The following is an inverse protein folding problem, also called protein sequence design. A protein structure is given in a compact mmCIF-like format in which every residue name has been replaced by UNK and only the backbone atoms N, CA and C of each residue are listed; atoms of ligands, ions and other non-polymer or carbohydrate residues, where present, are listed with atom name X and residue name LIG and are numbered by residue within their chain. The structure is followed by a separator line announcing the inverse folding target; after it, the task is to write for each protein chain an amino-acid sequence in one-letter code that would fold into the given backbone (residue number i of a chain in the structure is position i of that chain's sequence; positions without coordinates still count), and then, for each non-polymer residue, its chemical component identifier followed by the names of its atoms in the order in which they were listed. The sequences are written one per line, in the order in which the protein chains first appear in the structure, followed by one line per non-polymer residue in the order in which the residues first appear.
data_IF_300400261568
#
_entry.id   IF_300400261568
#
_cell.length_a   1.000
_cell.length_b   1.000
_cell.length_c   1.000
_cell.angle_alpha   90.00
_cell.angle_beta   90.00
_cell.angle_gamma   90.00
#
_symmetry.space_group_name_H-M   'P 1'
#
loop_
_entity.id
_entity.type
_entity.pdbx_description
1 polymer ?
#
# COMPACT_ATOMS: atom_id res chain seq x y z
N UNK A 1 61.60 -12.52 -47.38
CA UNK A 1 61.60 -11.18 -47.14
C UNK A 1 60.22 -10.91 -47.17
N UNK A 2 60.27 -9.84 -46.55
CA UNK A 2 58.99 -9.03 -46.43
C UNK A 2 57.72 -9.62 -45.20
N UNK A 3 58.04 -9.13 -44.29
CA UNK A 3 56.78 -8.64 -42.86
C UNK A 3 55.38 -8.89 -43.53
N UNK A 4 54.90 -9.38 -42.46
CA UNK A 4 53.67 -9.21 -41.11
C UNK A 4 53.17 -7.94 -41.25
N UNK A 5 52.17 -7.59 -41.50
CA UNK A 5 51.09 -6.43 -41.20
C UNK A 5 49.40 -6.73 -40.27
N UNK A 6 49.57 -7.12 -39.25
CA UNK A 6 48.73 -7.41 -38.45
C UNK A 6 47.59 -6.60 -38.29
N UNK A 7 46.20 -6.30 -39.04
CA UNK A 7 45.08 -5.23 -38.72
C UNK A 7 44.07 -6.21 -37.70
N UNK A 8 44.28 -6.05 -36.25
CA UNK A 8 43.16 -6.27 -35.30
C UNK A 8 42.14 -5.68 -35.20
N UNK A 9 40.82 -5.96 -35.52
CA UNK A 9 39.82 -5.79 -35.65
C UNK A 9 39.44 -6.10 -34.28
N UNK A 10 39.15 -5.49 -33.59
CA UNK A 10 38.27 -5.03 -32.43
C UNK A 10 37.32 -5.23 -32.84
N UNK A 11 36.27 -6.30 -32.59
CA UNK A 11 34.67 -6.34 -32.74
C UNK A 11 34.35 -6.15 -31.69
N UNK A 12 33.82 -5.30 -30.70
CA UNK A 12 33.26 -5.17 -29.31
C UNK A 12 32.13 -5.82 -29.74
N UNK A 13 31.46 -6.77 -29.43
CA UNK A 13 30.34 -7.62 -28.88
C UNK A 13 29.67 -6.74 -27.84
N UNK A 14 29.02 -5.57 -27.74
CA UNK A 14 27.94 -5.02 -27.00
C UNK A 14 26.94 -6.23 -26.97
N UNK A 15 26.94 -7.41 -25.93
CA UNK A 15 25.78 -7.83 -25.78
C UNK A 15 25.05 -7.03 -24.88
N UNK A 16 23.86 -6.84 -25.40
CA UNK A 16 22.92 -6.35 -24.32
C UNK A 16 22.62 -6.60 -22.95
N UNK A 17 23.29 -6.25 -21.98
CA UNK A 17 22.38 -5.77 -20.72
C UNK A 17 21.25 -5.58 -20.72
N UNK A 18 20.10 -5.94 -21.36
CA UNK A 18 18.72 -5.67 -20.89
C UNK A 18 17.87 -6.52 -19.54
N UNK A 19 19.12 -6.07 -18.19
CA UNK A 19 18.27 -6.40 -17.38
C UNK A 19 16.74 -5.48 -17.21
N UNK A 20 15.89 -5.85 -16.27
CA UNK A 20 14.64 -4.85 -15.86
C UNK A 20 15.37 -3.63 -15.03
N UNK A 21 15.42 -2.00 -15.89
CA UNK A 21 15.61 -1.20 -15.34
C UNK A 21 14.78 -0.80 -14.38
N UNK A 22 14.46 -1.36 -13.64
CA UNK A 22 13.34 -1.00 -11.81
C UNK A 22 14.35 0.08 -11.04
N UNK A 23 14.64 0.94 -11.89
CA UNK A 23 15.03 2.00 -11.26
C UNK A 23 14.87 3.23 -11.77
N UNK A 24 14.23 4.13 -11.35
CA UNK A 24 13.46 5.20 -11.00
C UNK A 24 14.94 6.48 -11.22
N UNK A 25 14.57 7.08 -12.57
CA UNK A 25 15.75 8.33 -12.67
C UNK A 25 15.53 9.20 -11.26
N UNK A 26 16.72 9.78 -10.87
CA UNK A 26 16.66 10.62 -9.91
C UNK A 26 16.02 11.79 -9.87
N UNK A 27 14.87 12.12 -9.12
CA UNK A 27 13.67 13.30 -9.72
C UNK A 27 12.54 12.77 -10.38
N UNK A 28 12.84 11.55 -10.40
CA UNK A 28 11.07 10.79 -10.81
C UNK A 28 10.00 10.90 -9.57
N UNK A 29 8.99 10.55 -9.75
CA UNK A 29 7.65 9.95 -8.44
C UNK A 29 8.06 8.51 -8.48
N UNK A 30 8.25 8.00 -7.36
CA UNK A 30 8.27 6.28 -6.74
C UNK A 30 6.66 6.36 -6.65
N UNK A 31 6.06 5.27 -7.57
CA UNK A 31 5.43 4.83 -7.06
C UNK A 31 5.41 3.08 -6.29
N UNK A 32 4.78 3.14 -5.47
CA UNK A 32 4.62 2.27 -4.41
C UNK A 32 3.34 1.37 -4.12
N UNK A 33 3.52 0.03 -4.81
CA UNK A 33 2.17 -0.65 -4.37
C UNK A 33 1.65 -0.99 -3.07
N UNK A 34 0.54 -0.47 -2.72
CA UNK A 34 0.13 -0.94 -1.44
C UNK A 34 -0.79 -2.31 -1.15
N UNK A 35 -0.75 -3.12 -2.14
CA UNK A 35 -1.73 -4.54 -2.50
C UNK A 35 -1.34 -5.34 -2.85
N UNK A 36 -1.71 -6.40 -1.83
CA UNK A 36 -1.39 -7.88 -1.59
C UNK A 36 -1.48 -8.65 -2.98
N UNK A 37 -1.01 -9.43 -4.00
CA UNK A 37 -1.14 -10.26 -4.70
C UNK A 37 -2.37 -11.19 -4.26
N UNK A 38 -3.75 -11.58 -4.72
CA UNK A 38 -4.55 -12.26 -4.90
C UNK A 38 -3.95 -13.67 -5.57
N UNK A 39 -3.84 -14.41 -4.96
CA UNK A 39 -3.55 -15.93 -4.94
C UNK A 39 -4.35 -16.86 -3.99
N UNK A 40 -4.25 -18.05 -4.37
CA UNK A 40 -4.59 -19.64 -3.88
C UNK A 40 -3.93 -19.28 -2.42
N UNK A 41 -4.90 -20.36 -1.66
CA UNK A 41 -4.01 -20.13 -0.24
C UNK A 41 -3.90 -18.66 0.74
N UNK A 42 -4.24 -17.80 -0.01
CA UNK A 42 -4.33 -16.11 1.24
C UNK A 42 -5.05 -16.33 1.91
N UNK A 43 -5.28 -15.55 3.23
CA UNK A 43 -5.51 -15.28 4.20
C UNK A 43 -7.16 -14.50 3.86
N UNK A 44 -8.15 -15.04 4.16
CA UNK A 44 -9.55 -14.87 3.75
C UNK A 44 -10.19 -14.81 5.07
N UNK A 45 -11.04 -14.34 5.26
CA UNK A 45 -12.49 -13.70 6.23
C UNK A 45 -13.44 -15.20 6.64
N UNK A 46 -12.80 -15.61 7.99
CA UNK A 46 -13.57 -16.90 8.24
C UNK A 46 -15.12 -16.94 7.65
N UNK A 47 -15.14 -17.99 7.03
CA UNK A 47 -16.73 -18.60 6.54
C UNK A 47 -17.27 -17.62 4.59
N UNK A 48 -16.44 -17.06 4.37
CA UNK A 48 -16.17 -16.58 2.70
C UNK A 48 -15.79 -17.35 2.19
N UNK A 49 -16.26 -17.13 1.04
CA UNK A 49 -15.36 -18.00 -0.11
C UNK A 49 -14.30 -17.36 -0.84
N UNK A 50 -13.15 -18.70 -0.52
CA UNK A 50 -12.16 -18.14 -0.89
C UNK A 50 -11.65 -17.71 -2.19
N UNK A 51 -10.41 -16.89 -2.41
CA UNK A 51 -10.15 -16.96 -3.79
C UNK A 51 -10.16 -18.16 -4.95
N UNK A 52 -10.48 -18.24 -5.51
CA UNK A 52 -10.20 -19.24 -6.99
C UNK A 52 -9.58 -18.46 -8.26
N UNK A 53 -8.78 -19.18 -8.37
CA UNK A 53 -8.29 -19.26 -10.06
C UNK A 53 -8.29 -20.15 -10.84
N UNK A 54 -9.03 -20.25 -12.17
CA UNK A 54 -9.21 -21.49 -12.40
C UNK A 54 -9.17 -21.03 -14.01
N UNK A 55 -7.82 -21.72 -14.64
CA UNK A 55 -7.45 -22.15 -15.84
C UNK A 55 -8.42 -22.55 -16.89
N UNK A 56 -8.83 -21.77 -17.69
CA UNK A 56 -9.91 -22.28 -18.99
C UNK A 56 -9.11 -22.56 -20.16
N UNK A 57 -7.79 -21.60 -20.61
CA UNK A 57 -7.46 -22.27 -21.76
C UNK A 57 -6.32 -21.69 -21.46
N UNK A 58 -4.76 -22.15 -21.92
CA UNK A 58 -3.48 -21.85 -21.99
C UNK A 58 -2.66 -22.42 -23.23
N UNK A 59 -3.40 -22.38 -23.69
CA UNK A 59 -2.44 -22.85 -25.71
C UNK A 59 -2.61 -22.36 -26.55
N UNK A 60 -2.16 -22.77 -27.82
CA UNK A 60 -1.75 -22.25 -29.02
C UNK A 60 -3.04 -23.25 -29.48
N UNK A 61 -4.26 -22.62 -30.06
CA UNK A 61 -5.60 -22.83 -30.92
C UNK A 61 -5.46 -22.53 -31.73
N UNK A 62 -6.69 -23.27 -32.67
CA UNK A 62 -6.47 -23.77 -34.09
C UNK A 62 -6.17 -22.97 -35.19
N UNK A 63 -6.78 -21.64 -34.74
CA UNK A 63 -6.35 -20.32 -35.63
C UNK A 63 -4.84 -20.11 -35.84
N UNK A 64 -4.30 -20.75 -35.32
CA UNK A 64 -2.55 -20.70 -35.26
C UNK A 64 -2.09 -19.80 -33.51
N UNK A 65 -2.66 -19.01 -32.93
CA UNK A 65 -2.23 -18.05 -32.12
C UNK A 65 -2.29 -18.44 -30.51
N UNK A 66 -1.41 -17.95 -29.75
CA UNK A 66 -2.16 -18.31 -28.43
C UNK A 66 -2.85 -17.24 -27.78
N UNK A 67 -3.88 -18.07 -27.09
CA UNK A 67 -4.60 -17.91 -26.42
C UNK A 67 -4.49 -18.55 -24.89
N UNK A 68 -4.88 -17.26 -23.96
CA UNK A 68 -4.60 -17.47 -22.56
C UNK A 68 -5.83 -16.74 -21.82
N UNK A 69 -7.03 -17.66 -21.24
CA UNK A 69 -8.52 -17.47 -20.59
C UNK A 69 -8.34 -18.03 -19.31
N UNK A 70 -8.42 -17.58 -18.34
CA UNK A 70 -8.72 -17.65 -17.01
C UNK A 70 -10.36 -17.29 -16.11
N UNK A 71 -10.57 -18.04 -15.25
CA UNK A 71 -11.56 -17.60 -14.74
C UNK A 71 -11.33 -16.84 -13.15
N UNK A 72 -12.25 -16.26 -12.18
CA UNK A 72 -12.07 -15.71 -10.80
C UNK A 72 -13.22 -16.03 -10.38
N UNK A 73 -12.77 -16.34 -8.91
CA UNK A 73 -14.11 -16.41 -8.21
C UNK A 73 -13.57 -16.31 -6.77
N UNK A 74 -14.29 -15.26 -5.62
CA UNK A 74 -14.01 -15.02 -4.77
C UNK A 74 -15.32 -13.85 -4.10
N UNK A 75 -15.33 -13.50 -2.65
CA UNK A 75 -16.36 -12.81 -2.39
C UNK A 75 -15.93 -11.55 -2.47
N UNK A 76 -16.50 -10.96 -2.35
CA UNK A 76 -16.45 -8.94 -2.18
C UNK A 76 -15.12 -8.64 -1.70
N UNK A 77 -15.01 -9.18 -0.19
CA UNK A 77 -13.97 -8.61 1.14
C UNK A 77 -12.81 -9.89 0.94
N UNK A 78 -12.11 -9.79 -0.29
CA UNK A 78 -11.02 -10.55 -0.66
C UNK A 78 -9.63 -9.86 -0.63
N UNK A 79 -8.93 -10.01 -0.16
CA UNK A 79 -7.22 -9.54 0.25
C UNK A 79 -7.34 -8.04 0.30
N UNK A 80 -6.15 -7.15 -0.20
CA UNK A 80 -6.11 -5.66 0.02
C UNK A 80 -7.83 -5.44 -0.63
N UNK A 81 -8.67 -5.15 0.02
CA UNK A 81 -10.27 -4.90 -0.58
C UNK A 81 -11.20 -3.34 0.01
N UNK A 82 -12.02 -2.38 -0.56
CA UNK A 82 -12.83 -1.58 -0.19
C UNK A 82 -14.40 -1.91 0.47
N UNK A 83 -14.35 -1.17 1.30
CA UNK A 83 -15.82 -1.30 2.07
C UNK A 83 -16.53 -0.08 1.98
N UNK A 84 -17.83 0.00 1.05
CA UNK A 84 -18.17 0.81 0.34
C UNK A 84 -19.06 0.84 1.75
N UNK A 85 -20.19 2.60 2.05
CA UNK A 85 -21.12 2.69 3.08
C UNK A 85 -22.03 1.38 3.74
N UNK A 86 -22.51 1.30 2.28
CA UNK A 86 -23.65 -0.28 2.26
C UNK A 86 -23.16 -1.20 2.78
N UNK A 87 -21.76 -1.77 3.37
CA UNK A 87 -21.39 -2.64 3.50
C UNK A 87 -22.11 -3.01 5.43
N UNK A 88 -22.25 -1.58 6.20
CA UNK A 88 -23.07 -1.89 6.97
C UNK A 88 -24.09 -0.96 7.15
N UNK A 89 -24.21 -0.21 6.16
CA UNK A 89 -25.48 0.87 6.52
C UNK A 89 -26.57 0.54 5.15
N UNK A 90 -27.55 0.21 5.74
CA UNK A 90 -28.76 0.19 4.73
C UNK A 90 -29.13 1.23 3.89
N UNK A 91 -28.86 1.49 2.50
CA UNK A 91 -29.17 2.40 1.57
C UNK A 91 -28.00 3.83 1.32
N UNK A 92 -26.88 3.60 1.99
CA UNK A 92 -25.61 4.14 1.77
C UNK A 92 -25.32 4.10 0.69
N UNK A 93 -23.84 4.74 0.12
CA UNK A 93 -23.34 4.77 -1.28
C UNK A 93 -22.77 2.67 -1.43
N UNK A 94 -23.22 2.02 -2.12
CA UNK A 94 -22.43 0.86 -2.71
C UNK A 94 -21.17 1.35 -3.35
N UNK A 95 -20.73 0.11 -3.74
CA UNK A 95 -19.21 0.51 -4.41
C UNK A 95 -18.97 1.58 -5.60
N UNK A 96 -20.23 1.16 -6.63
CA UNK A 96 -20.40 1.78 -7.55
C UNK A 96 -20.75 3.12 -7.54
N UNK A 97 -20.92 3.67 -6.14
CA UNK A 97 -21.92 4.72 -5.86
C UNK A 97 -20.65 5.84 -5.39
N UNK A 98 -19.40 5.20 -4.55
CA UNK A 98 -18.59 6.18 -4.57
C UNK A 98 -17.94 6.81 -5.00
N UNK A 99 -17.72 8.38 -4.69
CA UNK A 99 -17.52 8.99 -6.02
C UNK A 99 -15.93 9.17 -5.59
N UNK A 100 -15.10 8.73 -7.06
CA UNK A 100 -13.88 9.13 -7.03
C UNK A 100 -12.79 10.02 -6.78
N UNK A 101 -13.20 10.64 -6.28
CA UNK A 101 -12.55 12.21 -5.59
C UNK A 101 -12.62 11.34 -4.10
N UNK A 102 -13.26 11.02 -3.72
CA UNK A 102 -13.13 9.62 -2.37
C UNK A 102 -12.08 8.69 -2.31
N UNK A 103 -11.41 8.55 -3.36
CA UNK A 103 -10.81 7.62 -3.84
C UNK A 103 -9.26 7.80 -3.89
N UNK A 104 -8.97 9.34 -3.44
CA UNK A 104 -7.61 9.04 -3.37
C UNK A 104 -7.35 10.53 -3.15
N UNK A 105 -6.29 11.08 -1.91
CA UNK A 105 -5.84 12.11 -1.46
C UNK A 105 -4.32 11.93 -0.34
N UNK A 106 -3.90 13.45 -0.20
CA UNK A 106 -2.45 13.34 0.74
C UNK A 106 -2.64 12.09 1.26
N UNK A 107 -1.50 11.05 1.23
CA UNK A 107 -1.23 10.02 2.14
C UNK A 107 -0.56 10.38 3.77
N UNK A 108 -1.24 9.93 4.52
CA UNK A 108 -0.72 9.86 6.09
C UNK A 108 -0.45 8.55 6.57
N UNK A 109 0.68 8.32 7.45
CA UNK A 109 0.58 6.93 8.03
C UNK A 109 0.23 6.97 9.72
N UNK A 110 -0.05 6.75 10.09
CA UNK A 110 -0.01 6.50 11.90
C UNK A 110 0.50 5.07 12.19
N UNK A 111 1.84 4.66 12.16
CA UNK A 111 2.18 3.77 12.73
C UNK A 111 2.65 3.27 14.31
N UNK A 112 1.77 2.43 14.47
CA UNK A 112 1.41 1.99 16.01
C UNK A 112 2.53 0.64 16.09
N UNK A 113 3.02 0.36 15.30
CA UNK A 113 3.60 -1.27 15.68
C UNK A 113 4.27 -1.47 16.21
N UNK A 114 4.85 -0.64 16.97
CA UNK A 114 5.55 -0.72 18.22
C UNK A 114 4.77 -1.00 19.46
N UNK A 115 3.75 -1.01 19.26
CA UNK A 115 2.61 -0.80 20.59
C UNK A 115 1.72 -2.35 20.14
N UNK A 116 2.22 -2.54 19.15
CA UNK A 116 1.04 -3.88 18.97
C UNK A 116 1.65 -5.21 18.58
N UNK A 117 3.22 -5.18 18.61
CA UNK A 117 4.25 -6.03 18.63
C UNK A 117 4.09 -7.30 19.70
N UNK A 118 3.96 -6.91 20.96
CA UNK A 118 3.49 -7.68 22.35
C UNK A 118 1.96 -7.53 23.15
N UNK A 119 0.87 -7.10 21.87
CA UNK A 119 0.04 -6.40 22.63
C UNK A 119 -1.02 -7.30 20.74
N UNK A 120 -1.44 -8.40 20.43
CA UNK A 120 -1.98 -8.40 18.92
C UNK A 120 -3.61 -8.31 19.38
N UNK A 121 -4.01 -7.27 20.51
CA UNK A 121 -5.24 -7.08 20.64
C UNK A 121 -5.63 -5.48 20.47
N UNK A 122 -4.28 -4.61 20.23
CA UNK A 122 -4.13 -3.29 20.79
C UNK A 122 -5.48 -2.52 19.48
N UNK A 123 -5.71 -1.63 20.30
CA UNK A 123 -6.91 -0.99 19.51
C UNK A 123 -6.49 0.52 19.62
N UNK A 124 -6.37 1.34 18.48
CA UNK A 124 -5.88 2.49 18.16
C UNK A 124 -6.99 3.85 18.26
N UNK A 125 -6.28 4.37 19.40
CA UNK A 125 -7.02 5.76 19.87
C UNK A 125 -6.78 6.70 20.02
N UNK A 126 -7.62 7.81 20.20
CA UNK A 126 -7.63 9.22 20.31
C UNK A 126 -6.48 9.61 20.74
N UNK A 127 -5.97 9.19 21.44
CA UNK A 127 -4.45 9.36 21.97
C UNK A 127 -3.63 9.09 20.72
N UNK A 128 -3.30 7.74 20.13
CA UNK A 128 -2.35 7.85 19.08
C UNK A 128 -2.37 8.72 17.77
N UNK A 129 -3.47 9.06 17.44
CA UNK A 129 -3.88 10.33 16.52
C UNK A 129 -3.19 11.92 17.04
N UNK A 130 -3.84 12.15 18.59
CA UNK A 130 -2.90 13.23 18.98
C UNK A 130 -1.58 13.65 19.12
N UNK A 131 -1.17 12.06 19.53
CA UNK A 131 0.62 11.82 19.56
C UNK A 131 1.13 12.08 17.97
N UNK A 132 0.73 11.37 17.16
CA UNK A 132 1.48 11.64 15.88
C UNK A 132 0.88 13.00 15.45
N UNK A 133 -0.05 13.60 15.61
CA UNK A 133 -0.03 14.95 15.16
C UNK A 133 0.98 16.47 15.91
N UNK A 134 1.22 15.59 17.17
CA UNK A 134 2.18 17.40 17.89
C UNK A 134 3.83 16.49 17.41
N UNK A 135 3.78 15.95 16.81
CA UNK A 135 5.21 15.14 15.83
C UNK A 135 5.22 15.69 14.79
N UNK A 136 3.93 15.19 13.44
CA UNK A 136 4.02 15.63 12.12
C UNK A 136 2.82 16.66 12.13
N UNK A 137 2.42 17.51 12.76
CA UNK A 137 1.39 18.49 12.30
C UNK A 137 0.29 17.75 12.39
N UNK A 138 -1.27 18.77 11.66
CA UNK A 138 -2.60 18.01 11.68
C UNK A 138 -2.99 17.43 10.64
N UNK A 139 -3.35 16.52 10.50
CA UNK A 139 -3.65 15.01 10.01
C UNK A 139 -4.81 16.05 9.01
N UNK A 140 -4.56 16.17 7.85
CA UNK A 140 -4.99 17.15 6.54
C UNK A 140 -6.28 16.75 6.49
N UNK A 141 -7.41 17.13 6.89
CA UNK A 141 -8.87 17.35 5.98
C UNK A 141 -8.50 16.26 4.27
N UNK A 142 -9.47 15.19 3.80
CA UNK A 142 -9.56 14.63 2.56
C UNK A 142 -8.35 13.59 2.44
N UNK A 143 -7.26 13.50 3.73
CA UNK A 143 -6.50 12.62 3.28
C UNK A 143 -7.25 11.50 3.09
N UNK A 144 -5.73 10.53 2.80
CA UNK A 144 -5.72 8.85 2.62
C UNK A 144 -4.92 8.25 4.42
N UNK A 145 -5.94 7.91 5.35
CA UNK A 145 -5.38 7.72 6.58
C UNK A 145 -4.95 6.44 6.69
N UNK A 146 -3.82 6.16 6.63
CA UNK A 146 -3.52 4.45 6.91
C UNK A 146 -2.86 4.01 8.44
N UNK A 147 -3.34 2.92 8.65
CA UNK A 147 -3.49 2.85 9.88
C UNK A 147 -1.59 1.52 10.27
N UNK A 148 -0.98 1.74 10.36
CA UNK A 148 -0.08 0.61 10.51
C UNK A 148 0.17 -0.44 11.44
N UNK A 149 -0.17 -1.25 11.73
CA UNK A 149 0.10 -1.69 12.51
C UNK A 149 1.19 -3.12 13.06
N UNK A 150 1.70 -3.36 11.65
CA UNK A 150 2.65 -4.13 11.17
C UNK A 150 2.46 -5.67 11.14
N UNK A 151 0.74 -5.66 11.65
CA UNK A 151 -0.19 -7.16 11.12
C UNK A 151 0.15 -7.37 9.78
N UNK A 152 0.12 -6.72 8.87
CA UNK A 152 0.56 -6.87 7.17
C UNK A 152 1.52 -7.76 6.63
N UNK A 153 2.83 -7.54 7.97
CA UNK A 153 3.57 -8.25 7.35
C UNK A 153 3.57 -9.88 7.52
N UNK A 154 2.71 -10.29 8.58
CA UNK A 154 2.56 -11.26 8.71
C UNK A 154 1.14 -12.36 7.53
N UNK A 155 0.56 -11.33 6.82
CA UNK A 155 -0.16 -11.89 5.85
C UNK A 155 0.21 -13.22 4.68
N UNK A 156 1.58 -13.20 4.34
CA UNK A 156 2.05 -14.57 3.47
C UNK A 156 3.43 -15.28 4.25
N UNK A 157 3.79 -14.28 4.94
CA UNK A 157 5.03 -14.52 5.86
C UNK A 157 5.05 -15.61 6.78
N UNK A 158 3.63 -15.47 7.49
CA UNK A 158 3.29 -16.78 8.94
C UNK A 158 2.05 -17.34 8.27
N UNK A 159 1.38 -17.03 7.58
CA UNK A 159 0.17 -17.69 7.02
C UNK A 159 -1.76 -17.85 7.68
N UNK A 160 -2.01 -17.91 7.45
CA UNK A 160 -3.40 -17.26 7.75
C UNK A 160 -3.89 -17.57 9.56
N UNK A 161 -3.12 -19.10 9.97
CA UNK A 161 -3.48 -18.41 11.65
C UNK A 161 -2.71 -18.13 12.49
N UNK A 162 -1.24 -17.29 11.73
CA UNK A 162 -0.86 -16.03 12.52
C UNK A 162 -1.68 -14.90 12.30
N UNK A 163 -2.02 -14.88 10.61
CA UNK A 163 -2.77 -13.50 10.75
C UNK A 163 -4.05 -13.53 10.73
N UNK A 164 -4.64 -14.38 11.59
CA UNK A 164 -6.04 -14.41 12.04
C UNK A 164 -5.84 -14.56 13.86
N UNK A 165 -5.03 -14.82 13.96
CA UNK A 165 -4.82 -15.38 15.15
C UNK A 165 -5.42 -16.58 16.19
N UNK A 166 -5.63 -17.18 15.27
CA UNK A 166 -6.85 -19.10 15.46
C UNK A 166 -6.92 -19.63 14.05
N UNK A 167 -6.86 -20.67 14.14
CA UNK A 167 -6.81 -21.54 13.26
C UNK A 167 -8.27 -22.41 13.34
N UNK A 168 -9.38 -21.58 13.56
CA UNK A 168 -10.52 -22.19 13.72
C UNK A 168 -11.36 -21.45 12.91
N UNK A 169 -12.58 -21.64 12.04
CA UNK A 169 -13.44 -20.14 11.42
C UNK A 169 -14.39 -19.61 12.57
N UNK A 170 -13.84 -19.83 13.62
CA UNK A 170 -14.90 -18.74 14.69
C UNK A 170 -14.24 -17.32 14.85
N UNK A 171 -15.12 -16.64 14.46
CA UNK A 171 -14.85 -15.03 14.08
C UNK A 171 -14.62 -14.24 15.67
N UNK A 172 -15.53 -14.93 16.77
CA UNK A 172 -15.06 -14.72 17.80
C UNK A 172 -13.94 -14.95 18.67
N UNK A 173 -12.89 -15.60 17.97
CA UNK A 173 -11.95 -16.00 18.45
C UNK A 173 -10.37 -15.63 17.85
N UNK A 174 -10.85 -14.60 16.45
CA UNK A 174 -9.93 -13.96 15.94
C UNK A 174 -8.88 -12.16 16.96
N UNK A 175 -7.80 -12.44 16.47
CA UNK A 175 -6.74 -12.37 17.10
C UNK A 175 -5.64 -10.87 16.27
N UNK A 176 -5.76 -9.70 16.11
CA UNK A 176 -5.29 -8.57 15.72
C UNK A 176 -5.57 -7.24 15.69
N UNK A 177 -5.15 -6.18 15.60
CA UNK A 177 -5.00 -5.08 16.15
C UNK A 177 -6.32 -4.44 15.43
N UNK A 178 -6.68 -3.13 15.38
CA UNK A 178 -7.86 -2.32 15.25
C UNK A 178 -8.12 -1.22 16.10
N UNK A 179 -9.11 -0.34 15.05
CA UNK A 179 -9.30 1.02 15.48
C UNK A 179 -10.16 0.99 16.80
N UNK A 180 -9.95 1.54 18.03
CA UNK A 180 -10.95 1.57 18.76
C UNK A 180 -11.93 2.43 18.66
N UNK A 181 -13.35 2.03 19.02
CA UNK A 181 -14.45 3.06 18.45
C UNK A 181 -14.42 4.17 18.93
N UNK A 182 -13.63 4.87 20.19
CA UNK A 182 -13.26 6.33 20.48
C UNK A 182 -12.31 6.98 19.94
N UNK A 183 -11.42 6.12 19.02
CA UNK A 183 -10.92 6.80 17.93
C UNK A 183 -11.34 6.97 17.06
N UNK A 184 -12.38 6.05 16.31
CA UNK A 184 -13.34 6.63 15.36
C UNK A 184 -13.76 7.41 14.97
N UNK A 185 -14.25 7.84 16.58
CA UNK A 185 -15.16 8.75 16.70
C UNK A 185 -14.61 9.85 16.97
N UNK A 186 -13.01 9.67 17.36
CA UNK A 186 -12.37 11.31 17.65
C UNK A 186 -12.13 11.41 16.06
N UNK A 187 -11.77 10.94 15.31
CA UNK A 187 -11.78 10.92 13.42
C UNK A 187 -12.77 11.74 12.67
N UNK A 188 -14.40 11.00 13.21
CA UNK A 188 -15.27 11.87 12.89
C UNK A 188 -15.83 12.88 13.19
N UNK A 189 -15.05 12.99 14.41
CA UNK A 189 -15.71 14.28 15.46
C UNK A 189 -14.63 15.63 14.87
N UNK A 190 -13.59 15.33 14.68
CA UNK A 190 -11.99 16.26 14.27
C UNK A 190 -11.63 16.21 13.14
N UNK A 191 -11.92 15.18 12.33
CA UNK A 191 -11.53 15.09 10.83
C UNK A 191 -12.28 14.74 10.09
N UNK A 192 -11.82 15.38 8.42
CA UNK A 192 -13.03 14.78 7.40
C UNK A 192 -12.13 13.81 6.48
N UNK A 193 -12.05 12.46 6.92
CA UNK A 193 -11.63 11.23 6.31
C UNK A 193 -11.98 11.20 4.89
N UNK A 194 -11.54 10.86 3.62
CA UNK A 194 -11.73 10.11 2.59
C UNK A 194 -11.96 8.74 2.66
N UNK A 195 -10.86 8.20 3.27
CA UNK A 195 -10.29 6.75 3.14
C UNK A 195 -9.40 6.59 4.75
N UNK A 196 -10.07 5.18 5.16
CA UNK A 196 -8.89 5.23 5.98
C UNK A 196 -8.57 3.33 5.78
N UNK A 197 -7.13 2.98 6.02
CA UNK A 197 -6.57 1.81 5.36
C UNK A 197 -6.04 1.32 6.70
N UNK A 198 -5.96 -0.12 6.78
CA UNK A 198 -5.33 -0.56 8.22
C UNK A 198 -4.97 -2.05 7.16
N UNK A 199 -3.15 -2.55 8.02
CA UNK A 199 -2.90 -3.57 7.08
C UNK A 199 -3.32 -5.02 8.00
N UNK A 200 -4.63 -5.21 8.55
CA UNK A 200 -5.12 -5.78 9.47
C UNK A 200 -6.35 -6.39 8.88
N UNK A 201 -7.35 -7.61 8.92
CA UNK A 201 -8.55 -8.44 8.09
C UNK A 201 -9.27 -7.49 8.68
N UNK A 202 -9.59 -6.34 9.64
CA UNK A 202 -10.48 -5.76 9.60
C UNK A 202 -10.35 -4.33 10.09
N UNK A 203 -10.89 -3.45 9.54
CA UNK A 203 -10.81 -2.05 10.74
C UNK A 203 -10.98 -2.38 12.30
N UNK A 204 -11.82 -2.74 12.77
CA UNK A 204 -11.97 -3.32 14.11
C UNK A 204 -11.06 -4.25 14.63
N UNK A 205 -10.88 -4.66 15.85
CA UNK A 205 -10.03 -5.26 15.89
C UNK A 205 -10.28 -6.77 15.78
N UNK A 206 -9.71 -8.01 15.75
CA UNK A 206 -10.22 -9.30 16.09
C UNK A 206 -10.91 -9.65 17.03
N UNK A 207 -11.24 -9.22 18.30
CA UNK A 207 -12.14 -9.25 19.06
C UNK A 207 -13.33 -8.75 19.31
N UNK A 208 -13.61 -7.28 18.10
CA UNK A 208 -14.73 -6.70 18.16
C UNK A 208 -15.78 -7.56 17.75
N UNK A 209 -16.82 -7.72 18.20
CA UNK A 209 -17.83 -8.45 17.55
C UNK A 209 -19.47 -7.23 17.50
N UNK A 210 -19.29 -6.09 17.81
CA UNK A 210 -20.25 -4.94 17.42
C UNK A 210 -19.95 -4.26 16.06
N UNK A 211 -19.00 -4.53 15.56
CA UNK A 211 -17.77 -3.29 14.62
C UNK A 211 -18.07 -2.01 14.65
N UNK A 212 -18.08 -1.13 15.88
CA UNK A 212 -18.24 -0.08 16.22
C UNK A 212 -17.35 1.01 15.23
N UNK A 213 -16.10 0.18 14.69
CA UNK A 213 -15.61 1.49 14.10
C UNK A 213 -16.08 1.86 12.86
N UNK A 214 -16.54 0.62 12.14
CA UNK A 214 -17.11 0.32 10.82
C UNK A 214 -18.79 1.12 11.09
N UNK A 215 -19.18 1.02 12.02
CA UNK A 215 -20.93 1.35 12.36
C UNK A 215 -20.48 3.12 12.58
N UNK A 216 -19.50 3.28 13.01
CA UNK A 216 -19.08 4.77 13.87
C UNK A 216 -18.89 5.95 12.25
N UNK A 217 -18.03 5.27 11.41
CA UNK A 217 -17.46 5.72 10.45
C UNK A 217 -17.99 6.14 8.54
N UNK A 218 -18.27 4.49 8.65
CA UNK A 218 -19.02 4.06 7.26
C UNK A 218 -20.30 5.70 7.06
N UNK A 219 -21.35 5.51 8.04
CA UNK A 219 -22.31 6.62 8.24
C UNK A 219 -21.64 7.79 7.77
N UNK A 220 -20.95 8.01 8.08
CA UNK A 220 -19.84 9.37 7.76
C UNK A 220 -19.23 9.71 6.35
N UNK A 221 -19.67 8.34 5.27
CA UNK A 221 -19.03 8.52 3.89
C UNK A 221 -17.79 8.45 4.14
N UNK A 222 -16.92 7.77 5.04
CA UNK A 222 -15.34 7.32 5.12
C UNK A 222 -15.46 5.71 4.56
N UNK A 223 -14.37 5.91 3.50
CA UNK A 223 -14.31 4.44 3.08
C UNK A 223 -13.41 3.87 3.60
N UNK A 224 -13.25 2.08 3.72
CA UNK A 224 -12.49 1.99 4.42
C UNK A 224 -11.50 1.15 3.40
N UNK A 225 -10.13 0.97 3.98
CA UNK A 225 -9.08 -0.35 2.79
C UNK A 225 -8.42 -0.57 3.60
N UNK A 226 -9.08 -2.80 3.82
CA UNK A 226 -8.98 -3.20 4.48
C UNK A 226 -7.18 -4.48 4.17
N UNK A 227 -7.05 -5.34 4.98
CA UNK A 227 -5.44 -5.76 4.54
C UNK A 227 -4.50 -5.10 3.26
N UNK A 228 -4.31 -3.56 4.07
CA UNK A 228 -3.18 -2.67 3.17
C UNK A 228 -1.99 -3.44 3.08
N UNK A 229 -1.49 -3.60 1.81
CA UNK A 229 -0.03 -4.08 2.15
C UNK A 229 0.87 -3.42 2.23
N UNK A 230 2.37 -3.83 2.46
CA UNK A 230 3.76 -2.75 2.41
C UNK A 230 3.81 -1.29 2.85
N UNK A 231 3.00 -1.22 4.25
CA UNK A 231 2.51 0.05 4.52
C UNK A 231 4.43 0.33 5.22
N UNK A 232 5.10 -0.29 5.52
CA UNK A 232 6.44 -0.42 5.98
C UNK A 232 7.22 0.68 4.37
N UNK A 233 6.70 0.77 3.06
CA UNK A 233 7.66 1.67 2.28
C UNK A 233 6.65 3.17 2.19
N UNK A 234 6.04 3.33 2.98
CA UNK A 234 5.09 4.68 2.61
C UNK A 234 5.80 5.63 3.49
N UNK A 235 5.82 6.36 3.13
CA UNK A 235 6.58 7.70 4.22
C UNK A 235 5.30 8.50 5.08
N UNK A 236 6.05 8.52 6.28
CA UNK A 236 4.77 9.06 7.07
C UNK A 236 4.23 10.19 6.80
N UNK A 237 4.58 11.21 5.72
CA UNK A 237 3.44 12.33 5.21
C UNK A 237 4.14 12.68 4.06
N UNK A 238 3.76 13.25 3.02
CA UNK A 238 4.54 13.60 1.88
C UNK A 238 3.89 12.63 0.39
N UNK A 239 2.91 11.73 0.58
CA UNK A 239 2.45 10.67 -0.49
C UNK A 239 1.11 11.37 -1.24
N UNK A 240 0.96 10.72 -2.08
CA UNK A 240 -0.37 10.82 -2.40
C UNK A 240 -1.22 9.62 -2.68
N UNK A 241 -2.12 9.00 -2.09
CA UNK A 241 -2.40 7.39 -2.31
C UNK A 241 -4.17 7.74 -3.06
N UNK A 242 -3.92 6.38 -3.75
CA UNK A 242 -4.59 6.40 -4.86
C UNK A 242 -5.59 4.80 -3.89
N UNK A 243 -6.61 4.64 -3.80
CA UNK A 243 -7.59 3.32 -3.24
C UNK A 243 -8.58 3.03 -4.42
N UNK A 244 -8.16 2.05 -5.59
CA UNK A 244 -8.53 1.77 -6.72
C UNK A 244 -9.45 0.37 -6.77
N UNK A 245 -10.94 0.48 -6.26
CA UNK A 245 -11.34 -0.70 -6.29
C UNK A 245 -11.62 -1.52 -7.81
N UNK A 246 -11.75 -2.31 -7.99
CA UNK A 246 -12.65 -3.25 -8.80
C UNK A 246 -14.51 -2.76 -9.02
N UNK A 247 -14.79 -1.69 -10.34
CA UNK A 247 -16.00 -1.60 -10.08
C UNK A 247 -17.13 -2.63 -10.45
N UNK A 248 -17.39 -3.08 -8.91
CA UNK A 248 -18.52 -4.01 -8.99
C UNK A 248 -19.81 -2.99 -8.78
N UNK A 249 -20.97 -3.62 -9.93
CA UNK A 249 -22.31 -2.83 -9.35
C UNK A 249 -22.89 -3.31 -8.57
N UNK A 250 -23.62 -2.60 -7.73
CA UNK A 250 -24.46 -2.81 -6.69
C UNK A 250 -23.47 -3.53 -5.62
N UNK A 251 -22.39 -3.53 -5.45
CA UNK A 251 -21.24 -4.08 -4.27
C UNK A 251 -21.56 -3.42 -2.96
N UNK A 252 -21.20 -4.38 -1.90
CA UNK A 252 -20.97 -3.51 -0.63
C UNK A 252 -19.53 -3.77 -0.37
N UNK A 253 -18.54 -3.73 -0.84
CA UNK A 253 -17.58 -3.74 -1.53
C UNK A 253 -16.72 -4.53 -2.50
N UNK A 254 -15.23 -4.78 -2.35
CA UNK A 254 -14.43 -5.02 -3.53
C UNK A 254 -13.03 -5.12 -3.04
N UNK A 255 -12.12 -6.02 -4.14
CA UNK A 255 -11.07 -5.69 -4.08
C UNK A 255 -10.25 -4.35 -4.78
N UNK A 256 -9.40 -3.82 -4.36
CA UNK A 256 -8.59 -2.66 -4.60
C UNK A 256 -7.18 -3.14 -5.07
N UNK A 257 -6.70 -2.31 -5.97
CA UNK A 257 -5.80 -1.88 -5.98
C UNK A 257 -5.08 -0.51 -5.37
N UNK A 258 -4.14 -0.67 -4.61
CA UNK A 258 -3.74 0.35 -3.97
C UNK A 258 -2.51 0.95 -3.50
N UNK A 259 -2.46 1.95 -4.45
CA UNK A 259 -0.60 2.51 -4.57
C UNK A 259 -0.79 3.83 -3.77
N UNK A 260 0.27 4.29 -4.15
CA UNK A 260 0.87 5.51 -3.98
C UNK A 260 2.25 6.04 -4.81
N UNK A 261 2.45 7.71 -4.60
CA UNK A 261 3.23 8.50 -5.09
C UNK A 261 3.85 9.47 -4.86
N UNK A 262 5.08 9.11 -4.31
CA UNK A 262 6.07 10.11 -3.48
C UNK A 262 6.99 10.93 -4.47
N UNK A 263 6.81 11.87 -4.29
CA UNK A 263 7.21 13.01 -5.24
C UNK A 263 8.92 12.72 -4.77
N UNK A 264 9.69 12.42 -5.36
CA UNK A 264 11.36 12.52 -5.27
C UNK A 264 11.68 14.01 -5.23
N UNK A 265 11.00 14.91 -5.24
CA UNK A 265 11.56 16.66 -5.42
C UNK A 265 10.97 16.96 -3.80
N UNK A 266 10.56 16.16 -2.95
CA UNK A 266 9.55 16.92 -1.57
C UNK A 266 10.82 16.38 -0.44
N UNK A 267 11.26 15.24 -0.51
CA UNK A 267 12.12 14.74 -0.04
C UNK A 267 13.53 15.28 0.41
N UNK A 268 13.74 16.38 -0.09
CA UNK A 268 14.89 17.29 -0.12
C UNK A 268 15.04 18.40 0.61
N UNK A 269 13.74 18.61 2.13
CA UNK A 269 13.83 19.56 2.88
C UNK A 269 14.72 18.96 4.40
N UNK A 270 15.72 18.72 3.85
CA UNK A 270 17.14 18.76 5.16
C UNK A 270 17.56 20.16 5.07
N UNK A 271 17.48 20.82 6.33
CA UNK A 271 18.14 21.69 6.16
C UNK A 271 19.52 21.87 5.75
N UNK A 272 19.98 22.77 4.77
CA UNK A 272 21.17 23.28 3.77
C UNK A 272 21.75 23.44 5.12
N UNK A 273 23.00 22.32 5.49
CA UNK A 273 24.17 22.82 6.29
C UNK A 273 24.77 23.07 5.20
N UNK A 274 25.24 24.35 4.94
CA UNK A 274 26.12 25.03 4.58
C UNK A 274 27.51 24.46 4.61
N UNK A 275 28.12 23.63 3.52
CA UNK A 275 29.51 22.77 3.93
C UNK A 275 29.97 23.32 2.39
N UNK A 276 31.10 23.84 2.59
CA UNK A 276 32.27 24.11 1.53
C UNK A 276 31.86 24.17 0.01
N UNK A 277 31.77 25.43 -0.23
CA UNK A 277 33.01 26.70 -0.52
C UNK A 277 34.33 26.19 -0.21
N UNK A 278 34.58 24.90 -1.63
CA UNK A 278 36.13 24.47 -1.67
C UNK A 278 36.28 23.73 -3.04
N UNK A 279 36.04 24.63 -3.90
CA UNK A 279 36.40 24.67 -5.48
C UNK A 279 36.56 26.15 -6.24
N UNK A 280 37.46 26.73 -5.49
CA UNK A 280 38.01 28.29 -6.13
C UNK A 280 39.64 27.87 -5.44
N UNK A 281 40.38 28.26 -6.63
CA UNK A 281 41.98 27.64 -6.38
C UNK A 281 42.33 26.19 -6.63
N UNK A 282 42.61 26.17 -7.93
CA UNK A 282 44.08 25.38 -8.52
C UNK A 282 43.24 25.41 -9.86
N UNK A 283 43.51 26.83 -10.62
CA UNK A 283 43.69 26.66 -12.61
C UNK A 283 44.37 27.84 -11.91
N UNK A 284 45.85 27.98 -11.86
CA UNK A 284 46.40 28.97 -11.98
C UNK A 284 48.08 28.70 -12.00
N UNK A 285 48.69 27.76 -12.88
CA UNK A 285 50.48 27.88 -12.57
C UNK A 285 50.57 26.09 -13.56
N UNK A 286 50.50 26.46 -15.04
CA UNK A 286 50.84 25.75 -16.31
C UNK A 286 51.82 26.74 -16.84
N UNK A 287 52.45 27.41 -16.78
CA UNK A 287 53.61 27.87 -17.82
C UNK A 287 55.14 27.98 -17.23
N UNK A 288 55.65 27.36 -17.97
CA UNK A 288 57.34 27.20 -18.11
C UNK A 288 57.90 26.12 -16.64
N UNK A 289 58.35 25.19 -17.69
CA UNK A 289 59.69 25.00 -18.17
C UNK A 289 60.37 23.41 -18.95
N UNK A 290 60.50 23.47 -20.21
CA UNK A 290 61.56 22.65 -20.33
C UNK A 290 62.27 23.37 -21.42
N UNK A 291 63.64 23.45 -21.14
CA UNK A 291 64.87 23.39 -22.07
C UNK A 291 65.29 21.85 -22.70
#
# INVERSE_FOLDING_TARGET
MANSTYTLLLITALCGLFGPSSGSLPGEPRMIELTWRLENGMPHWPGMVPYNFTIVDRNVIPDGFYLELNNIYLAEHTGTHLDAPAHFIQGAWRLDQVPLQNLAGPGVVVDVRDKTRDNPDYEIGPQDFQDWEREHGRIPDGSVLMLRTGWGEWYWEQGETAYLGTDTGNTTLLHFPGLHPEGAQWLADNRKMHVIGIDTGSMDNGQSVQKMSHRILLPKRVIFIENVGHLDQLPTTGSTVYAMPILIGQGSGGPARVFAIVDGRTSACSPLTSTFATVLLTLSSVILNVI
#
